data_IF_163907672023
#
_entry.id   IF_163907672023
#
_cell.length_a   1.000
_cell.length_b   1.000
_cell.length_c   1.000
_cell.angle_alpha   90.00
_cell.angle_beta   90.00
_cell.angle_gamma   90.00
#
_symmetry.space_group_name_H-M   'P 1'
#
loop_
_entity.id
_entity.type
_entity.pdbx_description
1 polymer ?
#
# COMPACT_ATOMS: atom_id res chain seq x y z
N UNK A 1 -21.48 -2.76 -8.38
CA UNK A 1 -20.69 -1.45 -8.30
C UNK A 1 -20.60 -1.12 -6.19
N UNK A 2 -22.18 -1.50 -5.21
CA UNK A 2 -22.18 -0.93 -4.01
C UNK A 2 -21.23 -2.09 -3.11
N UNK A 3 -21.33 -3.08 -3.64
CA UNK A 3 -20.49 -3.85 -2.53
C UNK A 3 -19.09 -4.05 -2.89
N UNK A 4 -18.45 -3.55 -3.93
CA UNK A 4 -17.31 -2.58 -4.08
C UNK A 4 -16.67 -1.96 -3.89
N UNK A 5 -17.73 -0.86 -3.38
CA UNK A 5 -17.32 0.37 -2.95
C UNK A 5 -17.54 0.52 -0.95
N UNK A 6 -18.43 -0.47 -0.80
CA UNK A 6 -18.66 -1.32 0.89
C UNK A 6 -17.24 -2.13 1.33
N UNK A 7 -16.64 -2.67 0.28
CA UNK A 7 -15.74 -3.41 0.59
C UNK A 7 -14.35 -2.67 1.13
N UNK A 8 -14.58 -1.58 -0.11
CA UNK A 8 -12.90 -0.60 -0.13
C UNK A 8 -12.94 0.30 1.63
N UNK A 9 -14.55 0.31 1.50
CA UNK A 9 -15.04 1.22 3.09
C UNK A 9 -14.90 0.32 4.36
N UNK A 10 -14.92 -0.76 3.83
CA UNK A 10 -14.81 -2.08 5.57
C UNK A 10 -13.11 -2.51 5.60
N UNK A 11 -12.47 -2.20 4.50
CA UNK A 11 -11.03 -2.30 4.32
C UNK A 11 -10.48 -1.45 5.17
N UNK A 12 -10.71 -0.12 4.72
CA UNK A 12 -10.42 1.18 5.61
C UNK A 12 -10.96 1.83 6.86
N UNK A 13 -11.86 1.02 7.20
CA UNK A 13 -12.65 0.76 8.57
C UNK A 13 -11.71 0.21 9.41
N UNK A 14 -11.63 -1.50 9.01
CA UNK A 14 -10.62 -2.18 9.64
C UNK A 14 -9.04 -1.25 9.86
N UNK A 15 -8.47 -1.40 9.06
CA UNK A 15 -7.31 -0.43 8.91
C UNK A 15 -6.90 1.00 9.95
N UNK A 16 -8.25 1.60 9.76
CA UNK A 16 -7.83 2.82 10.95
C UNK A 16 -8.49 3.28 12.22
N UNK A 17 -9.48 2.44 12.47
CA UNK A 17 -10.18 1.83 13.47
C UNK A 17 -9.94 0.58 14.27
N UNK A 18 -9.76 -0.19 13.56
CA UNK A 18 -9.51 -2.03 14.45
C UNK A 18 -8.11 -1.81 14.73
N UNK A 19 -7.34 -1.79 13.98
CA UNK A 19 -5.70 -1.81 14.30
C UNK A 19 -5.24 -1.42 15.67
N UNK A 20 -4.44 -2.24 16.25
CA UNK A 20 -3.63 -1.29 17.33
C UNK A 20 -3.31 -0.47 16.95
N UNK A 21 -2.86 0.65 18.41
CA UNK A 21 -2.35 2.01 17.94
C UNK A 21 -0.97 2.26 17.02
N UNK A 22 0.08 1.53 17.27
CA UNK A 22 1.51 1.21 16.42
C UNK A 22 0.54 0.68 14.70
N UNK A 23 0.65 -0.14 14.70
CA UNK A 23 -0.10 -0.41 13.49
C UNK A 23 -0.88 0.80 12.78
N UNK A 24 -1.80 1.23 13.44
CA UNK A 24 -2.95 2.20 13.03
C UNK A 24 -2.18 3.30 12.62
N UNK A 25 -1.12 3.60 13.55
CA UNK A 25 -0.30 5.17 12.98
C UNK A 25 0.43 5.19 11.88
N UNK A 26 1.42 4.19 11.90
CA UNK A 26 2.10 3.37 10.47
C UNK A 26 1.33 3.37 9.41
N UNK A 27 -0.18 2.82 9.47
CA UNK A 27 -1.13 3.01 8.43
C UNK A 27 -1.30 4.46 7.57
N UNK A 28 -1.55 5.12 8.91
CA UNK A 28 -2.34 6.38 8.62
C UNK A 28 -0.53 7.29 7.79
N UNK A 29 0.37 7.20 8.15
CA UNK A 29 1.47 7.42 7.66
C UNK A 29 2.03 6.84 6.40
N UNK A 30 1.39 5.65 6.36
CA UNK A 30 1.81 5.37 4.70
C UNK A 30 0.87 5.57 3.64
N UNK A 31 -0.64 5.90 4.08
CA UNK A 31 -1.39 6.08 3.53
C UNK A 31 -1.06 7.73 3.23
N UNK A 32 -0.72 8.65 3.88
CA UNK A 32 -0.36 9.69 3.69
C UNK A 32 0.91 10.11 2.47
N UNK A 33 2.13 9.68 3.15
CA UNK A 33 3.30 9.35 2.37
C UNK A 33 2.67 8.91 0.46
N UNK A 34 1.92 7.91 0.59
CA UNK A 34 1.37 7.26 -0.95
C UNK A 34 0.38 8.32 -1.74
N UNK A 35 -0.50 9.24 -0.49
CA UNK A 35 -1.51 10.45 -1.37
C UNK A 35 -0.81 11.72 -1.36
N UNK A 36 0.99 11.67 -0.81
CA UNK A 36 1.14 12.71 -1.56
C UNK A 36 1.96 12.82 -3.22
N UNK A 37 1.68 11.40 -3.80
CA UNK A 37 1.67 12.18 -4.97
C UNK A 37 0.53 12.98 -5.65
N UNK A 38 -0.31 13.36 -5.13
CA UNK A 38 -1.77 14.45 -5.55
C UNK A 38 -0.91 15.73 -5.52
N UNK A 39 0.14 15.82 -4.20
CA UNK A 39 1.09 17.15 -4.38
C UNK A 39 1.63 17.71 -5.62
N UNK A 40 2.56 16.51 -6.02
CA UNK A 40 3.16 16.02 -7.18
C UNK A 40 2.68 15.44 -8.67
N UNK A 41 1.25 15.59 -8.52
CA UNK A 41 0.78 14.86 -10.12
C UNK A 41 0.88 15.50 -11.33
N UNK A 42 1.44 16.64 -11.81
CA UNK A 42 2.24 17.28 -13.17
C UNK A 42 3.54 16.30 -13.26
N UNK A 43 3.60 15.32 -12.03
CA UNK A 43 5.24 14.51 -12.79
C UNK A 43 4.20 13.10 -12.69
N UNK A 44 5.73 12.55 -13.95
CA UNK A 44 5.00 11.43 -14.15
C UNK A 44 5.06 10.57 -13.23
N UNK A 45 6.14 10.23 -12.51
CA UNK A 45 6.56 9.86 -11.12
C UNK A 45 5.21 9.54 -10.11
N UNK A 46 4.79 10.62 -10.37
CA UNK A 46 3.09 10.85 -9.25
C UNK A 46 1.96 10.33 -9.54
N UNK A 47 2.13 9.96 -11.09
CA UNK A 47 0.80 9.79 -11.68
C UNK A 47 1.08 7.90 -11.90
N UNK A 48 2.32 7.53 -11.79
CA UNK A 48 2.42 6.09 -11.81
C UNK A 48 2.30 5.64 -9.99
N UNK A 49 2.45 6.40 -8.89
CA UNK A 49 2.18 6.04 -7.66
C UNK A 49 0.60 5.92 -7.56
N UNK A 50 0.12 7.04 -8.08
CA UNK A 50 -1.32 7.40 -8.21
C UNK A 50 -1.90 5.78 -9.07
N UNK A 51 -1.79 5.42 -9.74
CA UNK A 51 -2.25 3.89 -10.86
C UNK A 51 -2.06 3.16 -9.68
N UNK A 52 -0.82 2.54 -9.63
CA UNK A 52 -0.09 1.60 -8.65
C UNK A 52 -1.23 1.51 -7.58
N UNK A 53 -1.56 2.77 -6.67
CA UNK A 53 -2.24 2.72 -5.64
C UNK A 53 -3.57 2.39 -5.79
N UNK A 54 -4.32 2.73 -6.75
CA UNK A 54 -5.76 2.66 -7.03
C UNK A 54 -6.03 0.99 -7.78
N UNK A 55 -4.55 0.56 -8.40
CA UNK A 55 -4.77 -0.63 -9.27
C UNK A 55 -4.25 -1.79 -7.94
N UNK A 56 -3.69 -1.53 -6.65
CA UNK A 56 -3.22 -1.99 -5.34
C UNK A 56 -4.84 -2.15 -4.66
N UNK A 57 -5.44 -0.90 -4.72
CA UNK A 57 -6.48 -1.17 -3.81
C UNK A 57 -7.98 -1.62 -4.28
N UNK A 58 -7.93 -2.13 -5.46
CA UNK A 58 -8.59 -2.77 -6.69
C UNK A 58 -8.61 -4.06 -6.26
N UNK A 59 -7.00 -4.48 -6.37
CA UNK A 59 -7.01 -5.91 -5.99
C UNK A 59 -7.30 -6.22 -4.86
N UNK A 60 -7.21 -5.58 -3.38
CA UNK A 60 -7.28 -5.88 -2.19
C UNK A 60 -8.92 -5.95 -2.07
N UNK A 61 -9.79 -4.90 -2.65
CA UNK A 61 -11.19 -5.20 -2.48
C UNK A 61 -11.63 -6.64 -3.13
N UNK A 62 -11.12 -6.69 -4.67
CA UNK A 62 -11.49 -8.18 -4.86
C UNK A 62 -11.26 -9.00 -3.85
N UNK A 63 -9.66 -9.23 -3.51
CA UNK A 63 -9.37 -10.31 -2.40
C UNK A 63 -10.25 -10.44 -1.28
N UNK A 64 -10.41 -9.27 -0.98
CA UNK A 64 -11.32 -8.97 0.25
C UNK A 64 -12.80 -9.31 -0.08
N UNK A 65 -13.39 -9.24 -1.10
CA UNK A 65 -14.46 -9.94 -1.55
C UNK A 65 -14.91 -11.18 -1.47
N UNK A 66 -13.55 -11.77 -1.33
CA UNK A 66 -13.79 -13.76 -1.66
C UNK A 66 -13.47 -13.75 -0.88
N UNK A 67 -12.52 -13.73 0.38
CA UNK A 67 -12.34 -14.57 1.16
C UNK A 67 -12.13 -13.45 2.66
N UNK A 68 -12.17 -12.74 2.62
CA UNK A 68 -12.55 -11.25 3.94
C UNK A 68 -10.87 -10.72 4.06
N UNK A 69 -10.97 -10.29 5.26
CA UNK A 69 -9.66 -9.55 5.55
C UNK A 69 -9.21 -10.61 6.37
N UNK A 70 -7.57 -11.24 5.32
CA UNK A 70 -6.44 -11.98 5.80
C UNK A 70 -5.47 -11.33 5.91
N UNK A 71 -4.48 -12.18 6.00
CA UNK A 71 -3.12 -11.75 5.82
C UNK A 71 -2.46 -11.73 4.27
N UNK A 72 -3.28 -12.06 3.34
CA UNK A 72 -2.75 -11.77 1.88
C UNK A 72 -3.38 -10.86 1.20
N UNK A 73 -3.62 -9.81 1.68
CA UNK A 73 -4.26 -8.31 1.49
C UNK A 73 -2.82 -7.68 0.93
N UNK A 74 -1.81 -7.75 1.93
CA UNK A 74 -0.85 -7.56 1.26
C UNK A 74 -0.26 -7.47 0.19
N UNK A 75 -0.62 -8.71 -0.68
CA UNK A 75 -0.06 -9.25 -2.40
C UNK A 75 -0.72 -8.29 -3.29
N UNK A 76 -1.42 -7.21 -2.81
CA UNK A 76 -2.07 -5.48 -3.64
C UNK A 76 -0.53 -4.92 -3.96
N UNK A 77 0.33 -4.83 -2.80
CA UNK A 77 1.83 -4.50 -2.81
C UNK A 77 2.50 -5.06 -3.24
N UNK A 78 2.52 -5.70 -4.51
CA UNK A 78 3.31 -6.81 -5.38
C UNK A 78 3.77 -5.21 -6.25
N UNK A 79 2.49 -4.75 -6.46
CA UNK A 79 2.94 -4.24 -7.68
C UNK A 79 3.89 -2.35 -7.27
N UNK A 80 4.04 -2.73 -5.74
CA UNK A 80 5.24 -1.39 -6.02
C UNK A 80 6.83 -2.19 -6.74
N UNK A 81 6.90 -3.41 -7.13
CA UNK A 81 7.85 -3.59 -7.60
C UNK A 81 8.46 -2.97 -8.71
N UNK A 82 7.30 -3.28 -9.81
CA UNK A 82 7.69 -2.97 -10.99
C UNK A 82 7.58 -1.37 -11.14
N UNK A 83 6.94 -0.74 -10.24
CA UNK A 83 6.98 0.91 -10.11
C UNK A 83 8.26 1.10 -9.42
N UNK A 84 8.95 0.91 -8.29
CA UNK A 84 10.30 1.15 -8.21
C UNK A 84 11.44 0.91 -8.95
N UNK A 85 11.19 0.03 -9.83
CA UNK A 85 12.41 -0.78 -10.97
C UNK A 85 11.99 0.17 -11.83
N UNK A 86 10.85 0.50 -12.21
CA UNK A 86 10.43 2.01 -13.35
C UNK A 86 11.41 3.10 -12.72
N UNK A 87 10.92 3.82 -11.63
CA UNK A 87 11.36 4.58 -10.82
C UNK A 87 13.19 4.85 -10.72
N UNK A 88 14.00 3.61 -11.06
CA UNK A 88 15.32 3.33 -10.39
C UNK A 88 15.75 3.64 -12.25
N UNK A 89 14.98 4.00 -13.18
CA UNK A 89 15.73 3.84 -14.70
C UNK A 89 15.78 5.46 -14.34
N UNK A 90 14.94 5.78 -13.68
CA UNK A 90 14.70 7.65 -14.34
C UNK A 90 15.14 8.30 -12.86
N UNK A 91 16.13 7.77 -12.31
CA UNK A 91 17.09 8.52 -11.24
C UNK A 91 17.34 10.01 -11.58
N UNK A 92 17.53 9.92 -12.20
CA UNK A 92 18.59 11.64 -12.87
C UNK A 92 17.26 12.47 -13.17
N UNK A 93 15.97 12.36 -13.30
CA UNK A 93 15.10 13.48 -13.69
C UNK A 93 14.30 13.27 -12.52
N UNK A 94 14.45 12.03 -11.40
CA UNK A 94 13.51 12.51 -10.17
C UNK A 94 14.88 13.65 -9.55
N UNK A 95 16.01 13.43 -9.86
CA UNK A 95 17.40 14.09 -9.01
C UNK A 95 17.35 15.65 -9.20
N UNK A 96 16.61 15.86 -10.47
CA UNK A 96 16.55 17.04 -10.90
C UNK A 96 15.60 17.92 -10.35
N UNK A 97 14.60 17.26 -9.40
CA UNK A 97 13.21 18.05 -8.57
C UNK A 97 14.02 17.48 -7.25
N UNK A 98 14.36 18.19 -6.52
CA UNK A 98 15.32 17.94 -5.04
C UNK A 98 13.59 17.75 -3.82
N UNK A 99 12.37 18.31 -4.82
CA UNK A 99 11.34 17.97 -3.62
C UNK A 99 10.75 16.69 -3.91
N UNK A 100 10.48 16.44 -5.20
CA UNK A 100 10.38 15.02 -5.69
C UNK A 100 10.63 14.35 -5.14
N UNK A 101 12.11 13.93 -5.41
CA UNK A 101 13.31 13.50 -4.88
C UNK A 101 12.85 13.19 -3.51
N UNK A 102 13.53 13.74 -2.45
CA UNK A 102 13.00 13.49 -1.23
C UNK A 102 11.82 12.77 -0.99
N UNK A 103 10.59 12.99 -1.61
CA UNK A 103 9.17 12.50 -1.53
C UNK A 103 9.48 11.06 -2.01
N UNK A 104 9.71 10.52 -3.04
CA UNK A 104 9.93 9.55 -3.69
C UNK A 104 11.13 8.81 -2.40
N UNK A 105 12.05 9.31 -2.13
CA UNK A 105 13.07 8.87 -1.05
C UNK A 105 12.32 8.10 0.13
N UNK A 106 11.27 9.37 0.59
CA UNK A 106 10.32 8.71 2.15
C UNK A 106 9.57 7.52 1.54
N UNK A 107 8.74 7.64 0.68
CA UNK A 107 7.98 6.74 -0.48
C UNK A 107 8.29 5.44 0.03
N UNK A 108 9.89 5.50 -1.20
CA UNK A 108 10.29 3.98 -0.94
C UNK A 108 10.46 3.42 0.31
N UNK A 109 11.72 4.06 0.99
CA UNK A 109 12.00 3.99 2.31
C UNK A 109 10.37 3.52 3.16
N UNK A 110 8.94 3.91 2.95
CA UNK A 110 8.46 3.80 3.63
C UNK A 110 7.32 2.19 3.10
N UNK A 111 7.40 2.53 2.25
CA UNK A 111 6.57 1.13 1.25
C UNK A 111 7.67 0.08 1.07
N UNK A 112 8.91 -0.02 1.75
CA UNK A 112 9.81 -0.86 1.65
C UNK A 112 9.81 -1.86 2.89
N UNK A 113 9.51 -1.17 4.04
CA UNK A 113 9.25 -1.39 5.27
C UNK A 113 8.07 -2.10 5.34
N UNK A 114 7.21 -1.41 4.98
CA UNK A 114 5.40 -2.00 4.45
C UNK A 114 5.72 -3.19 4.35
N UNK A 115 6.57 -3.52 2.88
CA UNK A 115 6.28 -4.55 1.93
C UNK A 115 7.05 -5.71 2.68
N UNK A 116 7.83 -5.72 3.77
CA UNK A 116 8.34 -6.92 4.67
C UNK A 116 7.28 -7.24 5.40
N UNK A 117 6.41 -6.33 6.03
CA UNK A 117 5.49 -6.83 6.70
C UNK A 117 4.86 -7.17 5.75
N UNK A 118 4.40 -7.02 4.19
CA UNK A 118 3.37 -8.08 4.05
C UNK A 118 4.06 -9.34 3.45
N UNK A 119 5.15 -9.37 3.21
CA UNK A 119 6.04 -10.64 3.04
C UNK A 119 5.88 -11.68 4.49
N UNK A 120 6.25 -10.99 5.40
CA UNK A 120 5.82 -11.89 6.56
C UNK A 120 4.21 -12.44 6.78
N UNK A 121 3.32 -11.41 6.45
CA UNK A 121 2.48 -11.66 6.54
C UNK A 121 1.83 -12.95 4.82
N UNK A 122 2.30 -12.80 4.07
CA UNK A 122 2.06 -13.78 3.40
C UNK A 122 2.74 -15.07 3.04
N UNK A 123 3.71 -15.00 3.67
CA UNK A 123 4.46 -16.23 4.41
C UNK A 123 3.62 -17.26 5.51
N UNK A 124 3.28 -16.30 6.38
CA UNK A 124 2.49 -16.63 7.78
C UNK A 124 1.16 -17.85 6.77
N UNK A 125 0.50 -16.80 6.60
CA UNK A 125 -0.48 -16.80 5.36
C UNK A 125 -0.52 -18.87 5.17
N UNK A 126 0.58 -18.61 3.94
CA UNK A 126 1.05 -20.16 3.28
C UNK A 126 1.37 -21.51 4.79
N UNK A 127 1.77 -20.85 5.59
CA UNK A 127 1.41 -21.85 6.47
C UNK A 127 0.59 -22.21 7.23
N UNK A 128 -0.41 -21.36 6.58
CA UNK A 128 -1.80 -22.15 7.31
C UNK A 128 -2.79 -21.01 8.52
N UNK A 129 -1.61 -20.00 8.74
CA UNK A 129 -1.98 -18.63 9.73
C UNK A 129 -2.84 -17.58 9.19
N UNK A 130 -4.06 -18.18 8.77
CA UNK A 130 -5.65 -17.06 8.11
C UNK A 130 -6.01 -15.47 8.99
N UNK A 131 -5.66 -15.78 10.29
CA UNK A 131 -5.92 -14.84 10.89
C UNK A 131 -5.46 -13.51 10.81
N UNK A 132 -6.44 -12.27 10.59
CA UNK A 132 -5.89 -11.20 10.32
C UNK A 132 -4.70 -10.27 11.67
N UNK A 133 -4.28 -9.34 11.73
CA UNK A 133 -3.56 -8.60 12.72
C UNK A 133 -4.65 -8.24 14.21
N UNK A 134 -5.82 -7.46 13.48
CA UNK A 134 -6.79 -7.08 14.34
C UNK A 134 -7.58 -8.38 14.84
N UNK A 135 -7.53 -9.65 14.36
CA UNK A 135 -8.37 -10.50 15.36
C UNK A 135 -7.30 -11.31 16.36
N UNK A 136 -7.57 -11.19 17.09
CA UNK A 136 -7.12 -12.25 18.59
C UNK A 136 -8.19 -13.33 18.93
N UNK A 137 -7.51 -14.79 18.42
CA UNK A 137 -8.29 -15.77 19.65
C UNK A 137 -8.20 -15.43 20.60
#
# INVERSE_FOLDING_TARGET
MMEFVTNVLKIFGIVFLRFRPVPRIWNVWLVGVNLMCLYFITHIEAQVVLGTTLASVVLQAVIYGRIGFTRVLGVGHLLWVPMFSWMALRADEIAAHSDLQTWIIVLATTNAISFVVDLTDVTRFAKGERAPHYRWS
#
